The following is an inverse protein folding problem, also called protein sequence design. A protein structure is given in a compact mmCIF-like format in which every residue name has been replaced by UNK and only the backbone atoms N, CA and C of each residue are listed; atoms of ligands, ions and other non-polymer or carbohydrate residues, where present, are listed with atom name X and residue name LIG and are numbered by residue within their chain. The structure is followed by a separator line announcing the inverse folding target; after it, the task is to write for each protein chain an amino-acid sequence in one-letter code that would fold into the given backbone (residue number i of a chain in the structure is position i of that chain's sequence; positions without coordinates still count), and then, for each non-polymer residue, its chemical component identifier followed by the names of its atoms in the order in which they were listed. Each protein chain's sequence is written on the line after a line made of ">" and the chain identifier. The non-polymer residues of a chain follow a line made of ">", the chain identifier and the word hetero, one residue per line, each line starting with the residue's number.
data_IF_681408802755
#
_entry.id   IF_681408802755
#
_cell.length_a   1.000
_cell.length_b   1.000
_cell.length_c   1.000
_cell.angle_alpha   90.00
_cell.angle_beta   90.00
_cell.angle_gamma   90.00
#
_symmetry.space_group_name_H-M   'P 1'
#
loop_
_entity.id
_entity.type
_entity.pdbx_description
1 polymer ?
#
# COMPACT_ATOMS: atom_id res chain seq x y z
N UNK A 1 15.38 18.36 0.24
CA UNK A 1 14.90 19.05 1.82
C UNK A 1 15.10 17.45 2.08
N UNK A 2 15.53 16.42 3.31
CA UNK A 2 15.27 15.43 3.47
C UNK A 2 13.46 15.18 3.70
N UNK A 3 13.29 14.16 3.31
CA UNK A 3 12.12 13.65 3.25
C UNK A 3 12.01 13.14 4.96
N UNK A 4 13.13 12.51 4.89
CA UNK A 4 13.06 12.40 6.74
C UNK A 4 12.53 12.88 7.55
N UNK A 5 13.29 14.39 8.07
CA UNK A 5 13.23 15.52 8.46
C UNK A 5 11.93 15.94 8.42
N UNK A 6 11.36 16.25 7.32
CA UNK A 6 9.87 16.25 7.37
C UNK A 6 8.88 15.48 7.86
N UNK A 7 9.10 14.48 7.43
CA UNK A 7 7.89 13.12 8.06
C UNK A 7 8.26 13.00 9.86
N UNK A 8 9.49 13.62 10.46
CA UNK A 8 9.18 13.68 11.65
C UNK A 8 8.84 14.45 12.33
N UNK A 9 8.95 15.53 11.65
CA UNK A 9 8.10 16.94 12.50
C UNK A 9 6.59 16.88 12.43
N UNK A 10 6.26 16.30 10.92
CA UNK A 10 4.42 16.11 10.86
C UNK A 10 4.17 14.86 11.36
N UNK A 11 4.55 13.99 12.00
CA UNK A 11 4.60 12.46 12.74
C UNK A 11 3.19 12.75 13.20
N UNK A 12 3.24 13.96 14.58
CA UNK A 12 2.36 14.32 15.63
C UNK A 12 1.18 14.50 14.90
N UNK A 13 1.13 15.47 14.12
CA UNK A 13 0.26 15.79 13.42
C UNK A 13 -0.61 14.73 12.66
N UNK A 14 0.25 14.27 11.94
CA UNK A 14 -0.29 13.33 11.37
C UNK A 14 -1.07 11.94 12.32
N UNK A 15 -0.36 11.82 13.47
CA UNK A 15 -1.12 10.70 14.51
C UNK A 15 -2.55 10.91 14.93
N UNK A 16 -2.50 12.72 15.50
CA UNK A 16 -3.90 13.20 15.74
C UNK A 16 -4.66 13.12 13.89
N UNK A 17 -4.61 13.51 12.87
CA UNK A 17 -5.43 13.27 11.81
C UNK A 17 -6.25 11.68 11.77
N UNK A 18 -4.86 10.65 11.79
CA UNK A 18 -5.24 9.37 11.52
C UNK A 18 -6.43 8.98 12.63
N UNK A 19 -6.08 9.26 13.76
CA UNK A 19 -6.80 9.54 15.16
C UNK A 19 -8.32 9.54 14.77
N UNK A 20 -8.69 11.19 14.47
CA UNK A 20 -9.95 11.52 14.31
C UNK A 20 -10.41 10.98 13.19
N UNK A 21 -9.93 10.63 11.71
CA UNK A 21 -10.37 9.85 10.81
C UNK A 21 -10.88 8.34 11.29
N UNK A 22 -9.88 7.72 12.63
CA UNK A 22 -10.61 6.28 13.34
C UNK A 22 -11.72 6.81 13.64
N UNK A 23 -11.63 7.85 14.12
CA UNK A 23 -13.27 7.99 15.34
C UNK A 23 -14.34 8.07 14.88
N UNK A 24 -14.39 8.74 13.51
CA UNK A 24 -15.22 9.13 12.23
C UNK A 24 -15.62 7.92 11.80
N UNK A 25 -15.11 6.98 11.69
CA UNK A 25 -15.55 5.04 11.25
C UNK A 25 -15.90 4.09 12.06
N UNK A 26 -15.32 4.29 13.41
CA UNK A 26 -15.31 3.30 14.40
C UNK A 26 -16.63 2.67 14.82
N UNK A 27 -17.47 3.27 14.54
CA UNK A 27 -19.20 3.35 15.12
C UNK A 27 -19.79 3.42 13.72
N UNK A 28 -19.29 3.42 12.67
CA UNK A 28 -20.10 3.23 11.56
C UNK A 28 -20.06 1.70 10.74
N UNK A 29 -20.79 1.30 9.88
CA UNK A 29 -20.36 -0.18 8.90
C UNK A 29 -19.01 -0.38 8.94
N UNK A 30 -18.10 -1.67 9.51
CA UNK A 30 -17.06 -1.82 9.43
C UNK A 30 -16.81 -3.02 8.19
N UNK A 31 -15.77 -3.21 7.11
CA UNK A 31 -16.04 -4.63 6.33
C UNK A 31 -15.53 -5.18 7.13
N UNK A 32 -15.82 -6.58 6.29
CA UNK A 32 -15.45 -7.90 6.87
C UNK A 32 -14.36 -8.50 6.04
N UNK A 33 -14.62 -8.03 4.44
CA UNK A 33 -13.55 -8.46 3.56
C UNK A 33 -13.01 -7.09 2.62
N UNK A 34 -11.89 -6.82 2.25
CA UNK A 34 -11.50 -5.92 1.68
C UNK A 34 -10.64 -6.67 0.08
N UNK A 35 -10.65 -6.15 -0.52
CA UNK A 35 -10.07 -6.56 -2.10
C UNK A 35 -8.56 -5.64 -2.50
N UNK A 36 -7.65 -5.79 -2.90
CA UNK A 36 -6.65 -5.22 -3.20
C UNK A 36 -6.22 -5.35 -4.43
N UNK A 37 -6.01 -4.38 -5.30
CA UNK A 37 -4.81 -4.50 -6.78
C UNK A 37 -4.27 -3.57 -6.80
N UNK A 38 -2.65 -4.03 -6.28
CA UNK A 38 -1.63 -3.66 -6.03
C UNK A 38 -1.17 -3.12 -7.43
N UNK A 39 -1.50 -2.04 -8.46
CA UNK A 39 -1.23 -1.22 -9.70
C UNK A 39 -0.04 -0.57 -9.23
N UNK A 40 0.56 0.10 -10.43
CA UNK A 40 1.23 1.37 -10.34
C UNK A 40 2.93 1.11 -10.21
N UNK A 41 3.33 0.03 -9.62
CA UNK A 41 4.82 -0.35 -9.30
C UNK A 41 6.04 -0.20 -10.34
N UNK A 42 5.67 -0.29 -12.05
CA UNK A 42 6.46 -0.01 -12.74
C UNK A 42 6.62 1.68 -12.81
N UNK A 43 5.16 1.85 -12.84
CA UNK A 43 4.92 3.95 -13.32
C UNK A 43 5.83 4.24 -11.89
N UNK A 44 5.70 3.84 -10.78
CA UNK A 44 6.14 4.42 -9.73
C UNK A 44 8.26 4.24 -9.85
N UNK A 45 8.53 2.92 -10.20
CA UNK A 45 9.74 2.65 -10.24
C UNK A 45 10.45 3.56 -11.44
N UNK A 46 9.58 4.43 -12.71
CA UNK A 46 9.80 4.64 -13.54
C UNK A 46 9.63 6.16 -13.14
N UNK A 47 8.84 6.67 -11.84
CA UNK A 47 8.78 8.24 -11.50
C UNK A 47 10.43 8.25 -10.26
N UNK A 48 10.42 7.42 -9.96
CA UNK A 48 11.94 7.50 -8.81
C UNK A 48 12.95 7.55 -9.56
N UNK A 49 13.23 7.14 -10.84
CA UNK A 49 14.25 6.66 -11.64
C UNK A 49 14.72 5.31 -11.50
N UNK A 50 14.45 4.40 -10.61
CA UNK A 50 14.92 2.87 -10.51
C UNK A 50 14.25 1.89 -11.57
N UNK A 51 15.03 0.90 -11.24
CA UNK A 51 14.67 -0.49 -11.84
C UNK A 51 13.58 -0.95 -11.65
N UNK A 52 12.62 -1.99 -12.10
CA UNK A 52 10.94 -1.78 -12.12
C UNK A 52 10.98 -3.34 -11.30
N UNK A 53 11.93 -4.31 -10.50
CA UNK A 53 12.03 -5.22 -9.99
C UNK A 53 12.16 -4.47 -8.69
N UNK A 54 13.13 -3.64 -8.54
CA UNK A 54 12.46 -2.78 -6.95
C UNK A 54 11.50 -1.60 -6.63
N UNK A 55 10.34 -0.96 -7.98
CA UNK A 55 9.23 -1.31 -7.80
C UNK A 55 8.19 -2.16 -7.39
N UNK A 56 8.74 -3.48 -8.12
CA UNK A 56 8.14 -4.44 -7.34
C UNK A 56 7.87 -5.00 -5.81
N UNK A 57 9.28 -4.90 -5.48
CA UNK A 57 9.93 -4.81 -4.04
C UNK A 57 9.34 -3.63 -3.31
N UNK A 58 9.19 -2.35 -3.73
CA UNK A 58 8.35 -1.75 -2.91
C UNK A 58 7.32 -1.87 -2.66
N UNK A 59 6.75 -2.29 -3.78
CA UNK A 59 4.97 -2.50 -3.58
C UNK A 59 5.12 -3.67 -2.67
N UNK A 60 5.70 -4.52 -2.92
CA UNK A 60 5.31 -5.91 -1.85
C UNK A 60 5.39 -5.18 -0.89
N UNK A 61 6.07 -4.53 -0.32
CA UNK A 61 6.45 -3.97 0.89
C UNK A 61 5.15 -3.23 1.56
N UNK A 62 4.51 -2.45 0.36
CA UNK A 62 3.40 -1.55 0.63
C UNK A 62 2.40 -2.41 1.02
N UNK A 63 2.23 -3.49 0.00
CA UNK A 63 1.24 -4.55 0.59
C UNK A 63 1.17 -5.20 1.89
N UNK A 64 2.48 -5.66 2.55
CA UNK A 64 2.81 -5.92 3.92
C UNK A 64 2.02 -5.23 4.80
N UNK A 65 2.45 -3.75 4.47
CA UNK A 65 2.41 -2.38 5.79
C UNK A 65 0.50 -2.24 5.50
N UNK A 66 -0.36 -2.53 4.38
CA UNK A 66 -1.84 -2.70 4.49
C UNK A 66 -2.50 -3.48 4.93
N UNK A 67 -1.56 -5.05 4.64
CA UNK A 67 -2.14 -6.12 4.73
C UNK A 67 -2.36 -5.66 6.60
N UNK A 68 -1.20 -5.29 6.98
CA UNK A 68 -0.94 -5.39 8.74
C UNK A 68 -2.32 -4.41 9.24
N UNK A 69 -2.43 -3.18 8.25
CA UNK A 69 -4.01 -1.91 8.93
C UNK A 69 -4.88 -2.34 8.50
N UNK A 70 -5.29 -3.83 7.80
CA UNK A 70 -6.23 -4.86 7.49
C UNK A 70 -6.40 -5.34 9.14
N UNK A 71 -5.33 -6.24 9.34
CA UNK A 71 -4.94 -6.57 10.65
C UNK A 71 -5.82 -5.84 11.77
N UNK A 72 -4.82 -4.79 12.22
CA UNK A 72 -4.49 -4.05 13.16
C UNK A 72 -6.46 -3.29 13.42
N UNK A 73 -7.38 -3.04 12.38
CA UNK A 73 -8.51 -3.27 12.12
C UNK A 73 -9.78 -4.05 12.34
N UNK A 74 -8.69 -5.30 12.34
CA UNK A 74 -9.87 -6.33 12.90
C UNK A 74 -10.71 -7.06 11.48
N UNK A 75 -10.34 -6.41 10.48
CA UNK A 75 -10.96 -7.04 9.28
C UNK A 75 -10.64 -8.69 8.96
N UNK A 76 -11.64 -9.50 9.05
CA UNK A 76 -11.16 -10.58 8.79
C UNK A 76 -10.85 -11.57 8.07
N UNK A 77 -10.64 -10.76 6.40
CA UNK A 77 -10.81 -11.03 4.93
C UNK A 77 -9.72 -10.30 4.60
N UNK A 78 -8.59 -10.57 3.21
CA UNK A 78 -8.53 -9.96 2.17
C UNK A 78 -7.75 -11.02 1.34
N UNK A 79 -7.94 -10.32 -0.19
CA UNK A 79 -8.03 -10.69 -1.64
C UNK A 79 -7.00 -9.94 -2.17
N UNK A 80 -5.72 -10.06 -2.29
CA UNK A 80 -4.72 -9.74 -3.29
C UNK A 80 -5.01 -10.35 -4.42
N UNK A 81 -4.84 -9.29 -5.69
CA UNK A 81 -4.71 -9.64 -7.28
C UNK A 81 -3.12 -9.24 -7.09
N UNK A 82 -2.40 -10.77 -7.46
CA UNK A 82 -1.05 -10.64 -7.22
C UNK A 82 -0.58 -10.94 -8.92
N UNK A 83 -0.82 -11.25 -10.00
CA UNK A 83 -0.45 -11.44 -10.99
C UNK A 83 -1.96 -11.86 -11.75
N UNK A 84 -2.17 -11.48 -12.77
CA UNK A 84 -2.84 -11.62 -14.23
C UNK A 84 -1.93 -12.78 -15.47
N UNK A 85 -2.83 -13.28 -15.79
CA UNK A 85 -2.36 -13.95 -17.09
C UNK A 85 -2.03 -12.88 -18.47
N UNK A 86 -2.82 -11.87 -18.64
CA UNK A 86 -2.13 -11.39 -19.49
C UNK A 86 -0.86 -10.44 -19.45
N UNK A 87 -0.35 -10.06 -18.19
CA UNK A 87 1.02 -9.93 -17.20
C UNK A 87 1.85 -10.90 -17.46
N UNK A 88 1.08 -12.16 -17.45
CA UNK A 88 2.75 -13.36 -17.67
C UNK A 88 2.60 -13.94 -19.03
N UNK A 89 1.69 -13.26 -20.10
CA UNK A 89 2.17 -13.20 -21.77
C UNK A 89 2.39 -12.04 -21.89
N UNK A 90 2.22 -11.18 -21.60
CA UNK A 90 2.62 -9.40 -22.24
C UNK A 90 4.29 -9.02 -22.05
N UNK A 91 4.51 -9.32 -20.73
CA UNK A 91 5.66 -8.75 -19.63
C UNK A 91 7.04 -9.43 -20.27
N UNK A 92 7.80 -8.63 -20.04
CA UNK A 92 9.33 -9.52 -20.45
C UNK A 92 9.62 -10.74 -19.18
N UNK A 93 10.38 -11.50 -19.71
CA UNK A 93 10.61 -12.34 -18.36
C UNK A 93 11.68 -11.84 -17.40
N UNK A 94 12.17 -10.80 -17.55
CA UNK A 94 13.37 -10.65 -16.83
C UNK A 94 12.88 -9.00 -16.02
N UNK A 95 11.29 -8.86 -16.17
CA UNK A 95 10.60 -8.20 -15.25
C UNK A 95 10.51 -9.10 -13.83
#
# INVERSE_FOLDING_TARGET
>A
MDKGLFKKILAPVYKIYEWSLYQQIRQGPFPRHVAIIPDGNRRWAKKEGIMIYQGHQAGYQKVKEVLQWIWDLGIEKATLYAMSKENCLKRPLDE
#
